data_IF_542095604177
#
_entry.id   IF_542095604177
#
_cell.length_a   1.000
_cell.length_b   1.000
_cell.length_c   1.000
_cell.angle_alpha   90.00
_cell.angle_beta   90.00
_cell.angle_gamma   90.00
#
_symmetry.space_group_name_H-M   'P 1'
#
loop_
_entity.id
_entity.type
_entity.pdbx_description
1 polymer ?
#
# COMPACT_ATOMS: atom_id res chain seq x y z
N UNK A 1 56.86 62.67 10.48
CA UNK A 1 55.94 61.63 10.95
C UNK A 1 54.36 61.28 9.99
N UNK A 2 54.77 60.59 8.56
CA UNK A 2 54.13 60.58 7.63
C UNK A 2 53.93 59.77 6.46
N UNK A 3 54.90 58.49 7.18
CA UNK A 3 54.64 57.22 5.88
C UNK A 3 54.24 55.73 6.58
N UNK A 4 54.18 55.63 7.77
CA UNK A 4 53.82 54.27 8.40
C UNK A 4 52.63 54.36 8.53
N UNK A 5 51.57 55.37 8.24
CA UNK A 5 49.89 55.05 8.34
C UNK A 5 49.46 54.53 7.14
N UNK A 6 49.80 55.01 5.68
CA UNK A 6 49.21 54.61 4.93
C UNK A 6 49.11 52.52 4.12
N UNK A 7 50.61 52.34 4.44
CA UNK A 7 50.56 51.01 4.44
C UNK A 7 50.02 49.41 5.25
N UNK A 8 49.49 50.16 6.20
CA UNK A 8 48.59 49.36 6.98
C UNK A 8 46.88 49.20 6.77
N UNK A 9 46.86 50.54 5.90
CA UNK A 9 45.43 50.66 5.38
C UNK A 9 44.94 50.14 4.13
N UNK A 10 45.95 49.95 3.12
CA UNK A 10 45.93 48.78 1.88
C UNK A 10 45.77 47.39 2.10
N UNK A 11 46.50 46.95 3.31
CA UNK A 11 46.65 45.72 3.71
C UNK A 11 45.42 45.09 4.35
N UNK A 12 44.83 45.75 4.92
CA UNK A 12 43.41 44.98 5.29
C UNK A 12 42.25 45.28 4.52
N UNK A 13 42.32 46.54 3.36
CA UNK A 13 41.30 46.12 1.87
C UNK A 13 41.22 45.27 1.37
N UNK A 14 42.50 44.96 0.46
CA UNK A 14 42.90 43.53 0.43
C UNK A 14 42.58 42.41 0.94
N UNK A 15 42.81 42.41 1.96
CA UNK A 15 42.21 40.72 2.79
C UNK A 15 40.82 40.55 3.29
N UNK A 16 39.97 42.37 3.11
CA UNK A 16 38.49 42.20 3.37
C UNK A 16 37.88 42.16 2.26
N UNK A 17 38.77 42.35 1.15
CA UNK A 17 37.89 42.34 -0.47
C UNK A 17 38.00 40.76 -1.05
N UNK A 18 39.56 40.10 -0.96
CA UNK A 18 39.64 38.36 -0.84
C UNK A 18 38.61 37.75 -0.16
N UNK A 19 38.47 37.70 0.93
CA UNK A 19 37.55 37.28 1.83
C UNK A 19 36.43 37.30 0.97
N UNK A 20 35.66 38.66 0.99
CA UNK A 20 34.52 38.64 0.79
C UNK A 20 33.83 38.46 -0.84
N UNK A 21 35.23 37.90 -1.63
CA UNK A 21 35.52 37.03 -3.07
C UNK A 21 35.61 36.11 -2.68
N UNK A 22 35.81 35.47 -1.59
CA UNK A 22 36.32 33.88 -1.58
C UNK A 22 34.65 33.33 -0.84
N UNK A 23 34.49 34.32 0.20
CA UNK A 23 32.74 33.81 1.03
C UNK A 23 31.83 33.78 -0.81
N UNK A 24 32.25 34.75 -1.43
CA UNK A 24 31.18 34.97 -2.73
C UNK A 24 31.35 33.75 -3.37
N UNK A 25 32.44 33.19 -3.82
CA UNK A 25 32.56 32.30 -4.70
C UNK A 25 32.34 30.97 -4.00
N UNK A 26 32.29 30.75 -2.42
CA UNK A 26 32.24 29.69 -2.03
C UNK A 26 30.40 29.71 -1.87
N UNK A 27 29.58 30.97 -1.85
CA UNK A 27 27.71 30.87 -1.94
C UNK A 27 27.73 30.41 -3.41
N UNK A 28 28.50 30.64 -4.56
CA UNK A 28 28.01 30.69 -5.88
C UNK A 28 28.31 29.13 -6.14
N UNK A 29 29.16 28.54 -5.80
CA UNK A 29 29.57 26.70 -5.43
C UNK A 29 28.77 26.09 -5.45
N UNK A 30 28.14 26.76 -3.30
CA UNK A 30 27.12 26.15 -2.93
C UNK A 30 25.92 26.02 -3.97
N UNK A 31 25.39 26.94 -4.32
CA UNK A 31 24.05 27.58 -5.00
C UNK A 31 24.32 26.54 -5.99
N UNK A 32 25.64 26.17 -6.84
CA UNK A 32 25.45 25.39 -7.85
C UNK A 32 25.39 23.89 -7.53
N UNK A 33 25.67 23.76 -6.38
CA UNK A 33 26.11 22.23 -5.87
C UNK A 33 24.32 21.79 -5.57
N UNK A 34 23.42 22.98 -4.94
CA UNK A 34 22.31 22.83 -5.06
C UNK A 34 21.56 22.54 -5.35
N UNK A 35 21.69 23.29 -6.50
CA UNK A 35 20.82 23.11 -8.57
C UNK A 35 20.88 22.11 -8.86
N UNK A 36 22.43 21.43 -8.73
CA UNK A 36 22.78 19.93 -9.51
C UNK A 36 22.31 19.02 -8.19
N UNK A 37 21.96 19.36 -6.94
CA UNK A 37 21.06 18.31 -6.59
C UNK A 37 19.57 18.21 -6.64
N UNK A 38 19.44 19.46 -6.68
CA UNK A 38 17.79 19.63 -7.22
C UNK A 38 17.51 19.30 -8.62
N UNK A 39 18.22 19.55 -9.37
CA UNK A 39 18.30 18.70 -10.63
C UNK A 39 18.36 17.14 -10.95
N UNK A 40 19.07 16.47 -10.51
CA UNK A 40 19.49 15.44 -9.95
C UNK A 40 18.20 14.38 -9.66
N UNK A 41 17.41 15.21 -8.17
CA UNK A 41 16.14 15.04 -7.55
C UNK A 41 15.25 15.30 -8.23
N UNK A 42 15.33 15.54 -9.28
CA UNK A 42 13.91 15.98 -10.11
C UNK A 42 14.05 15.07 -11.35
N UNK A 43 15.26 14.62 -12.38
CA UNK A 43 15.20 13.62 -12.81
C UNK A 43 15.45 12.22 -12.43
N UNK A 44 15.62 11.97 -11.12
CA UNK A 44 15.00 10.35 -10.15
C UNK A 44 13.35 10.43 -10.36
N UNK A 45 12.60 12.02 -10.18
CA UNK A 45 11.27 11.43 -10.35
C UNK A 45 10.43 11.37 -12.12
N UNK A 46 11.75 11.22 -12.85
CA UNK A 46 11.17 11.32 -14.02
C UNK A 46 10.87 9.94 -14.65
N UNK A 47 11.35 8.85 -13.41
CA UNK A 47 10.76 7.25 -14.09
C UNK A 47 9.52 6.91 -13.38
N UNK A 48 8.73 6.56 -14.59
CA UNK A 48 7.45 6.77 -14.87
C UNK A 48 6.34 7.21 -14.58
N UNK A 49 6.46 8.48 -15.57
CA UNK A 49 4.84 8.73 -15.94
C UNK A 49 4.96 7.93 -17.04
N UNK A 50 4.27 6.81 -17.31
CA UNK A 50 3.51 6.22 -18.02
C UNK A 50 2.22 6.54 -18.56
N UNK A 51 2.72 7.11 -19.94
CA UNK A 51 1.18 7.65 -20.61
C UNK A 51 -0.11 7.01 -20.22
N UNK A 52 -1.38 7.31 -19.25
CA UNK A 52 -1.37 6.27 -19.38
C UNK A 52 -3.12 6.36 -20.09
N UNK A 53 -3.31 5.23 -20.91
CA UNK A 53 -4.08 5.38 -22.27
C UNK A 53 -5.65 5.58 -21.47
N UNK A 54 -6.43 5.98 -22.08
CA UNK A 54 -7.70 6.99 -21.83
C UNK A 54 -8.47 5.56 -21.41
N UNK A 55 -8.18 4.64 -22.06
CA UNK A 55 -8.65 3.30 -20.84
C UNK A 55 -8.24 2.97 -19.60
N UNK A 56 -7.51 3.44 -19.01
CA UNK A 56 -6.93 2.96 -17.86
C UNK A 56 -7.40 3.85 -17.30
N UNK A 57 -7.69 5.62 -17.38
CA UNK A 57 -8.39 6.61 -17.10
C UNK A 57 -9.87 6.27 -16.70
N UNK A 58 -9.99 5.50 -17.51
CA UNK A 58 -11.76 4.91 -17.51
C UNK A 58 -11.77 4.20 -16.53
N UNK A 59 -11.29 2.76 -16.28
CA UNK A 59 -11.34 2.14 -15.41
C UNK A 59 -10.97 2.44 -14.03
N UNK A 60 -10.24 3.28 -13.65
CA UNK A 60 -10.05 3.91 -12.66
C UNK A 60 -11.47 5.08 -12.07
N UNK A 61 -11.72 5.93 -13.25
CA UNK A 61 -13.29 6.42 -13.23
C UNK A 61 -14.12 5.44 -12.54
N UNK A 62 -14.28 4.24 -13.06
CA UNK A 62 -15.49 3.17 -12.57
C UNK A 62 -15.31 3.18 -11.27
N UNK A 63 -13.98 2.22 -10.97
CA UNK A 63 -13.23 2.16 -10.07
C UNK A 63 -13.83 2.99 -8.61
N UNK A 64 -13.87 3.93 -8.94
CA UNK A 64 -14.16 5.11 -8.13
C UNK A 64 -15.46 5.45 -7.70
N UNK A 65 -16.52 5.33 -8.84
CA UNK A 65 -17.83 5.13 -8.56
C UNK A 65 -18.30 4.15 -7.76
N UNK A 66 -17.37 2.88 -7.75
CA UNK A 66 -18.06 1.41 -6.95
C UNK A 66 -17.76 1.62 -5.57
N UNK A 67 -16.57 2.44 -5.69
CA UNK A 67 -16.11 2.48 -4.13
C UNK A 67 -17.10 3.61 -3.53
N UNK A 68 -17.74 4.81 -3.90
CA UNK A 68 -18.25 6.22 -3.51
C UNK A 68 -20.03 4.89 -3.08
N UNK A 69 -20.24 3.60 -3.22
CA UNK A 69 -21.81 3.29 -3.27
C UNK A 69 -21.47 2.84 -1.95
N UNK A 70 -20.30 2.36 -1.01
CA UNK A 70 -20.20 1.66 -0.37
C UNK A 70 -19.87 2.95 0.70
N UNK A 71 -21.08 3.18 1.63
CA UNK A 71 -20.85 4.18 3.10
C UNK A 71 -19.19 4.06 3.34
N UNK A 72 -18.79 5.57 4.09
CA UNK A 72 -17.44 5.40 4.63
C UNK A 72 -17.79 4.72 6.44
N UNK A 73 -18.91 4.76 6.44
CA UNK A 73 -18.59 4.08 8.03
C UNK A 73 -18.75 2.52 7.66
N UNK A 74 -18.85 1.76 6.90
CA UNK A 74 -18.97 0.33 6.29
C UNK A 74 -17.38 0.06 6.58
N UNK A 75 -16.19 0.78 6.36
CA UNK A 75 -14.83 0.51 5.77
C UNK A 75 -14.58 0.90 7.38
N UNK A 76 -14.18 -0.91 7.73
CA UNK A 76 -13.81 -1.00 9.18
C UNK A 76 -12.45 -1.55 9.39
N UNK A 77 -11.87 -1.04 10.60
CA UNK A 77 -9.86 -1.50 10.71
C UNK A 77 -9.80 -3.07 11.32
N UNK A 78 -8.85 -2.85 11.13
CA UNK A 78 -8.51 -4.25 12.42
C UNK A 78 -8.61 -5.01 12.94
N UNK A 79 -8.61 -3.98 14.31
CA UNK A 79 -8.88 -3.95 15.26
C UNK A 79 -10.36 -4.37 15.64
N UNK A 80 -11.22 -3.82 15.06
CA UNK A 80 -12.38 -3.84 15.03
C UNK A 80 -13.02 -5.32 14.02
N UNK A 81 -12.06 -5.72 12.92
CA UNK A 81 -12.56 -6.49 11.98
C UNK A 81 -11.70 -7.85 13.05
N UNK A 82 -11.16 -8.04 13.74
CA UNK A 82 -10.73 -8.86 14.88
C UNK A 82 -11.85 -9.12 15.73
N UNK A 83 -12.39 -8.37 16.67
CA UNK A 83 -13.54 -8.31 17.45
C UNK A 83 -14.69 -8.99 16.87
N UNK A 84 -15.28 -8.98 15.56
CA UNK A 84 -16.24 -9.30 14.84
C UNK A 84 -15.77 -10.79 14.67
N UNK A 85 -14.48 -11.01 14.06
CA UNK A 85 -14.03 -11.94 13.55
C UNK A 85 -13.99 -13.37 14.82
N UNK A 86 -13.65 -12.72 15.96
CA UNK A 86 -14.12 -13.51 17.42
C UNK A 86 -15.27 -13.92 17.57
N UNK A 87 -15.88 -12.51 17.72
CA UNK A 87 -17.47 -13.52 17.67
C UNK A 87 -17.85 -14.08 16.72
N UNK A 88 -17.56 -14.41 15.72
CA UNK A 88 -18.17 -15.27 14.94
C UNK A 88 -17.88 -16.15 14.79
N UNK A 89 -16.48 -16.61 15.18
CA UNK A 89 -15.86 -17.57 15.35
C UNK A 89 -16.33 -18.64 16.84
N UNK A 90 -16.88 -17.70 17.82
CA UNK A 90 -17.33 -17.98 19.11
C UNK A 90 -19.29 -18.47 18.66
N UNK A 91 -19.29 -18.66 17.38
CA UNK A 91 -21.10 -19.09 17.25
C UNK A 91 -21.82 -17.16 18.00
N UNK A 92 -20.93 -16.28 18.25
CA UNK A 92 -22.03 -14.81 19.31
C UNK A 92 -22.58 -14.21 17.87
N UNK A 93 -22.20 -14.08 16.63
CA UNK A 93 -22.31 -13.77 15.72
C UNK A 93 -22.52 -14.02 14.58
N UNK A 94 -23.39 -14.08 13.83
CA UNK A 94 -24.03 -14.50 12.04
C UNK A 94 -23.62 -13.57 11.35
N UNK A 95 -22.47 -13.73 10.82
CA UNK A 95 -21.38 -12.65 10.03
C UNK A 95 -20.82 -13.52 8.48
N UNK A 96 -20.69 -13.44 7.18
CA UNK A 96 -19.70 -13.60 6.74
C UNK A 96 -18.55 -12.86 6.47
N UNK A 97 -17.63 -13.96 6.41
CA UNK A 97 -16.42 -13.07 6.34
C UNK A 97 -15.81 -13.78 4.73
N UNK A 98 -15.71 -12.62 4.09
CA UNK A 98 -15.47 -12.98 2.54
C UNK A 98 -13.78 -12.62 1.81
N UNK A 99 -13.35 -13.66 1.37
CA UNK A 99 -11.95 -13.39 0.90
C UNK A 99 -12.17 -13.59 -0.77
N UNK A 100 -11.74 -12.56 -1.34
CA UNK A 100 -11.79 -12.36 -2.62
C UNK A 100 -10.66 -12.31 -3.10
N UNK A 101 -9.39 -13.17 -2.74
CA UNK A 101 -8.54 -13.23 -3.10
C UNK A 101 -8.17 -14.37 -4.38
N UNK A 102 -7.30 -14.72 -5.20
CA UNK A 102 -7.38 -15.21 -6.21
C UNK A 102 -7.27 -16.77 -5.36
N UNK A 103 -7.42 -17.85 -5.52
CA UNK A 103 -7.55 -19.17 -5.13
C UNK A 103 -5.57 -19.74 -5.06
N UNK A 104 -4.99 -19.35 -5.64
CA UNK A 104 -3.18 -19.51 -4.97
C UNK A 104 -3.08 -18.83 -3.67
N UNK A 105 -3.73 -17.60 -3.56
CA UNK A 105 -3.71 -16.43 -2.60
C UNK A 105 -4.38 -17.04 -1.17
N UNK A 106 -5.43 -17.39 -1.62
CA UNK A 106 -6.37 -18.25 -0.71
C UNK A 106 -5.79 -19.24 0.03
N UNK A 107 -5.33 -20.49 -1.06
CA UNK A 107 -4.63 -21.59 -0.85
C UNK A 107 -3.28 -21.50 -0.03
N UNK A 108 -2.15 -20.56 -0.23
CA UNK A 108 -1.15 -20.36 0.56
C UNK A 108 -1.24 -20.02 1.98
N UNK A 109 -2.51 -19.27 1.78
CA UNK A 109 -2.84 -18.51 3.55
C UNK A 109 -3.99 -17.45 3.40
N UNK A 110 -5.23 -18.25 4.45
CA UNK A 110 -6.40 -17.00 4.54
C UNK A 110 -6.68 -16.65 6.18
N UNK A 111 -7.55 -15.86 6.42
CA UNK A 111 -7.90 -15.95 7.68
C UNK A 111 -8.63 -16.68 8.52
N UNK A 112 -8.51 -17.79 9.61
CA UNK A 112 -9.35 -18.76 9.82
C UNK A 112 -11.12 -18.33 9.80
N UNK A 113 -11.98 -19.33 9.46
CA UNK A 113 -13.23 -18.78 9.23
C UNK A 113 -13.67 -18.36 8.81
N UNK A 114 -12.86 -17.92 7.06
CA UNK A 114 -12.98 -16.81 5.86
C UNK A 114 -13.98 -17.87 4.75
N UNK A 115 -14.82 -17.94 4.15
CA UNK A 115 -15.30 -18.39 3.06
C UNK A 115 -14.20 -18.00 1.62
N UNK A 116 -13.83 -18.71 0.88
CA UNK A 116 -13.69 -18.33 -0.39
C UNK A 116 -14.48 -17.71 -1.91
N UNK A 117 -14.32 -16.51 -1.90
CA UNK A 117 -14.94 -16.24 -3.37
C UNK A 117 -14.44 -15.41 -3.85
N UNK A 118 -13.90 -15.93 -5.15
CA UNK A 118 -12.71 -14.99 -6.19
C UNK A 118 -13.39 -13.69 -6.64
N UNK A 119 -12.92 -12.44 -6.24
CA UNK A 119 -13.90 -11.44 -7.26
C UNK A 119 -13.89 -11.24 -8.40
N UNK A 120 -13.66 -12.07 -9.58
CA UNK A 120 -14.23 -12.10 -10.25
C UNK A 120 -15.24 -13.09 -10.89
N UNK A 121 -15.99 -13.57 -9.63
CA UNK A 121 -16.79 -14.65 -9.44
C UNK A 121 -17.81 -14.17 -8.45
N UNK A 122 -17.93 -12.89 -8.07
CA UNK A 122 -18.92 -12.06 -7.17
C UNK A 122 -20.35 -12.56 -7.50
N UNK A 123 -20.48 -12.34 -8.33
CA UNK A 123 -22.20 -12.99 -8.89
C UNK A 123 -22.58 -14.69 -8.53
N UNK A 124 -21.56 -15.19 -7.94
CA UNK A 124 -21.94 -16.43 -7.07
C UNK A 124 -22.70 -15.84 -5.83
N UNK A 125 -22.18 -14.35 -5.25
CA UNK A 125 -22.58 -14.82 -3.49
C UNK A 125 -23.85 -14.80 -3.55
N UNK A 126 -25.14 -13.92 -4.65
CA UNK A 126 -26.13 -13.97 -3.88
C UNK A 126 -26.66 -15.58 -3.52
N UNK A 127 -26.24 -16.36 -4.68
CA UNK A 127 -26.68 -17.72 -4.63
C UNK A 127 -26.28 -18.59 -3.21
N UNK A 128 -25.45 -18.26 -2.92
CA UNK A 128 -24.53 -18.49 -1.57
C UNK A 128 -25.48 -17.75 0.05
N UNK A 129 -25.59 -16.85 -0.47
CA UNK A 129 -26.14 -15.54 0.83
C UNK A 129 -27.23 -14.55 0.48
N UNK A 130 -28.41 -15.84 -0.10
CA UNK A 130 -29.77 -14.78 -0.02
C UNK A 130 -30.43 -14.19 0.26
N UNK A 131 -29.65 -13.62 1.61
CA UNK A 131 -30.42 -13.02 2.93
C UNK A 131 -29.92 -11.39 2.61
N UNK A 132 -30.44 -10.52 1.88
CA UNK A 132 -30.04 -9.03 1.39
C UNK A 132 -29.60 -8.61 2.54
N UNK A 133 -30.01 -8.60 4.19
CA UNK A 133 -29.91 -8.04 5.09
C UNK A 133 -28.53 -9.18 5.76
N UNK A 134 -27.96 -9.83 5.62
CA UNK A 134 -27.14 -10.49 5.42
C UNK A 134 -26.04 -9.75 5.87
N UNK A 135 -24.87 -9.73 7.05
CA UNK A 135 -23.59 -8.94 7.49
C UNK A 135 -22.28 -9.36 6.72
N UNK A 136 -22.19 -9.13 5.46
CA UNK A 136 -21.12 -9.50 5.06
C UNK A 136 -19.83 -8.63 4.99
N UNK A 137 -18.21 -9.40 5.55
CA UNK A 137 -17.17 -8.77 5.57
C UNK A 137 -16.36 -9.32 4.35
N UNK A 138 -15.92 -8.12 3.63
CA UNK A 138 -15.02 -8.63 2.07
C UNK A 138 -13.51 -8.41 2.63
N UNK A 139 -12.89 -9.30 2.39
CA UNK A 139 -11.55 -8.90 2.63
C UNK A 139 -10.41 -9.25 1.36
N UNK A 140 -9.69 -8.74 0.99
CA UNK A 140 -8.47 -8.35 -0.05
C UNK A 140 -7.03 -8.61 0.54
N UNK A 141 -6.07 -8.60 -0.63
CA UNK A 141 -4.66 -8.38 -0.25
C UNK A 141 -4.54 -7.15 1.09
N UNK A 142 -5.37 -5.96 0.15
CA UNK A 142 -4.79 -4.66 0.29
C UNK A 142 -6.06 -3.65 0.29
N UNK A 143 -6.71 -4.03 0.22
CA UNK A 143 -8.38 -3.47 -0.02
C UNK A 143 -8.36 -2.70 -1.12
N UNK A 144 -7.73 -3.24 -2.24
CA UNK A 144 -7.93 -2.55 -3.64
C UNK A 144 -9.35 -3.29 -4.50
N UNK A 145 -9.17 -4.55 -4.28
CA UNK A 145 -10.62 -5.39 -4.79
C UNK A 145 -11.59 -5.05 -3.76
N UNK A 146 -11.76 -5.69 -2.34
CA UNK A 146 -13.26 -5.03 -1.70
C UNK A 146 -14.13 -4.03 -2.22
N UNK A 147 -13.97 -2.62 -2.15
CA UNK A 147 -14.47 -1.81 -2.13
C UNK A 147 -15.40 -2.34 -3.66
N UNK A 148 -14.52 -2.78 -4.65
CA UNK A 148 -15.09 -2.71 -6.44
C UNK A 148 -16.66 -3.75 -6.12
N UNK A 149 -16.33 -4.69 -5.28
CA UNK A 149 -16.84 -6.19 -5.26
C UNK A 149 -18.14 -5.42 -4.17
N UNK A 150 -17.93 -4.51 -3.13
CA UNK A 150 -18.62 -4.14 -2.21
C UNK A 150 -19.80 -3.07 -3.12
N UNK A 151 -19.29 -2.05 -3.52
CA UNK A 151 -20.18 -1.30 -4.52
C UNK A 151 -21.31 -2.50 -5.48
N UNK A 152 -21.12 -3.18 -6.40
CA UNK A 152 -21.56 -4.34 -6.89
C UNK A 152 -22.55 -5.13 -5.62
N UNK A 153 -22.46 -5.37 -5.25
CA UNK A 153 -23.46 -5.94 -3.42
C UNK A 153 -24.26 -4.96 -3.06
N UNK A 154 -24.14 -3.73 -3.07
CA UNK A 154 -24.62 -2.52 -2.65
C UNK A 154 -25.69 -2.38 -3.87
N UNK A 155 -25.51 -2.73 -4.81
CA UNK A 155 -26.38 -2.47 -6.67
C UNK A 155 -27.09 -3.57 -6.83
N UNK A 156 -27.28 -5.15 -6.34
CA UNK A 156 -27.91 -6.01 -6.10
C UNK A 156 -28.68 -6.05 -4.90
N UNK A 157 -28.25 -5.16 -3.68
CA UNK A 157 -29.42 -4.78 -2.55
C UNK A 157 -28.92 -4.78 -1.34
N UNK A 158 -27.65 -5.38 -1.09
CA UNK A 158 -26.96 -5.77 -0.11
C UNK A 158 -26.69 -4.38 0.75
N UNK A 159 -27.13 -4.43 1.78
CA UNK A 159 -26.84 -2.70 2.88
C UNK A 159 -25.81 -3.24 4.08
N UNK A 160 -25.81 -4.02 4.12
CA UNK A 160 -24.57 -4.92 5.62
C UNK A 160 -23.64 -5.15 5.01
N UNK A 161 -22.85 -4.61 3.93
CA UNK A 161 -21.66 -4.67 3.37
C UNK A 161 -20.46 -3.87 4.11
N UNK A 162 -19.30 -4.52 4.51
CA UNK A 162 -18.13 -3.91 5.06
C UNK A 162 -16.75 -4.42 4.59
N UNK A 163 -16.09 -3.49 4.52
CA UNK A 163 -14.74 -3.72 3.62
C UNK A 163 -13.76 -3.09 4.38
N UNK A 164 -12.77 -4.37 4.94
CA UNK A 164 -12.17 -4.53 5.87
C UNK A 164 -10.60 -4.05 5.73
N UNK A 165 -10.15 -2.58 6.20
CA UNK A 165 -9.14 -2.34 5.61
C UNK A 165 -7.78 -2.84 5.48
N UNK A 166 -6.55 -2.35 5.27
CA UNK A 166 -5.39 -3.34 4.96
C UNK A 166 -5.32 -4.74 4.72
N UNK A 167 -6.53 -5.35 4.61
CA UNK A 167 -6.63 -6.89 4.25
C UNK A 167 -6.09 -7.74 4.76
N UNK A 168 -5.50 -8.63 4.38
CA UNK A 168 -4.98 -9.97 5.19
C UNK A 168 -3.17 -9.46 5.29
N UNK A 169 -2.89 -8.72 4.42
CA UNK A 169 -1.40 -7.96 4.80
C UNK A 169 -1.46 -7.36 5.92
N UNK A 170 -2.46 -6.58 6.05
CA UNK A 170 -2.61 -6.05 7.48
C UNK A 170 -2.79 -6.57 8.94
N UNK A 171 -3.51 -7.64 8.16
CA UNK A 171 -3.82 -8.98 9.56
C UNK A 171 -2.33 -9.58 9.64
N UNK A 172 -1.65 -10.08 8.58
CA UNK A 172 -0.28 -10.25 8.81
C UNK A 172 0.43 -9.57 9.65
N UNK A 173 0.56 -8.17 8.98
CA UNK A 173 1.71 -7.24 10.16
C UNK A 173 0.99 -7.30 11.90
N UNK A 174 0.15 -7.25 11.59
CA UNK A 174 -0.08 -7.67 13.47
C UNK A 174 0.29 -8.74 14.30
N UNK A 175 0.90 -9.77 13.51
CA UNK A 175 1.29 -11.27 13.78
C UNK A 175 0.15 -12.01 14.45
N UNK A 176 -1.34 -11.92 13.73
CA UNK A 176 -2.26 -12.78 13.71
C UNK A 176 -1.84 -13.31 13.04
N UNK A 177 -2.61 -14.74 13.30
CA UNK A 177 -2.62 -16.22 12.78
C UNK A 177 -3.22 -16.37 11.77
N UNK A 178 -2.81 -17.18 10.68
CA UNK A 178 -3.63 -17.43 9.54
C UNK A 178 -3.16 -19.02 9.50
N UNK A 179 -4.59 -19.73 8.58
CA UNK A 179 -4.20 -21.22 8.27
C UNK A 179 -4.43 -21.18 6.84
N UNK A 180 -3.99 -22.80 6.64
CA UNK A 180 -4.44 -23.41 5.21
C UNK A 180 -4.72 -24.73 5.51
N UNK A 181 -4.74 -25.73 4.44
CA UNK A 181 -5.23 -27.06 4.68
C UNK A 181 -3.74 -28.07 5.19
N UNK A 182 -2.46 -27.27 4.55
CA UNK A 182 -1.18 -28.37 4.65
C UNK A 182 -0.98 -28.09 5.79
N UNK A 183 -0.65 -26.46 6.35
CA UNK A 183 0.09 -25.96 7.68
C UNK A 183 -0.77 -25.92 8.50
N UNK A 184 -1.93 -26.15 8.51
CA UNK A 184 -3.00 -25.84 10.00
C UNK A 184 -2.80 -24.67 10.26
N UNK A 185 -2.24 -23.65 11.46
CA UNK A 185 -2.40 -22.55 11.67
C UNK A 185 -1.07 -22.21 11.62
N UNK A 186 -0.74 -21.27 11.40
CA UNK A 186 0.39 -20.55 11.32
C UNK A 186 0.53 -18.89 11.36
N UNK A 187 1.96 -17.84 11.67
CA UNK A 187 2.03 -17.11 11.37
C UNK A 187 3.19 -16.35 10.63
N UNK A 188 3.07 -14.99 10.09
CA UNK A 188 4.05 -14.85 8.99
C UNK A 188 5.09 -14.01 9.98
N UNK A 189 5.97 -14.32 9.85
CA UNK A 189 6.96 -13.48 10.69
C UNK A 189 7.82 -12.24 10.11
N UNK A 190 8.35 -12.61 8.81
CA UNK A 190 8.55 -11.50 7.77
C UNK A 190 7.56 -11.31 6.28
N UNK A 191 7.19 -10.35 6.35
CA UNK A 191 6.56 -10.11 5.11
C UNK A 191 7.02 -9.18 4.01
N UNK A 192 6.99 -9.90 2.59
CA UNK A 192 7.90 -9.51 1.54
C UNK A 192 7.15 -8.48 0.41
N UNK A 193 6.73 -7.35 0.56
CA UNK A 193 4.83 -6.65 -0.27
C UNK A 193 5.31 -6.78 -1.96
N UNK A 194 6.89 -6.85 -2.26
CA UNK A 194 7.13 -7.05 -3.54
C UNK A 194 8.16 -8.37 -3.84
N UNK A 195 7.82 -8.66 -4.92
CA UNK A 195 8.70 -10.34 -5.33
C UNK A 195 10.14 -9.20 -5.83
N UNK A 196 11.02 -9.71 -5.35
CA UNK A 196 12.42 -8.71 -5.82
C UNK A 196 13.02 -9.93 -6.83
N UNK A 197 12.43 -11.02 -7.19
CA UNK A 197 12.79 -11.79 -8.44
C UNK A 197 14.29 -12.89 -7.70
N UNK A 198 14.48 -13.91 -8.63
CA UNK A 198 15.05 -15.49 -7.73
C UNK A 198 16.20 -15.18 -7.56
N UNK A 199 17.37 -14.20 -7.96
CA UNK A 199 18.17 -13.85 -7.92
C UNK A 199 18.76 -12.52 -6.33
N UNK A 200 17.93 -12.08 -6.49
CA UNK A 200 17.82 -11.24 -5.20
C UNK A 200 16.90 -11.85 -4.08
N UNK A 201 16.25 -13.23 -4.49
CA UNK A 201 15.48 -13.84 -2.97
C UNK A 201 16.76 -13.95 -1.94
N UNK A 202 16.08 -13.28 -0.47
CA UNK A 202 17.01 -13.68 0.43
C UNK A 202 16.89 -15.06 0.95
N UNK A 203 15.83 -16.08 0.47
CA UNK A 203 15.70 -17.64 1.06
C UNK A 203 16.29 -18.52 0.19
N UNK A 204 16.80 -17.97 -1.20
CA UNK A 204 18.01 -18.82 -2.11
C UNK A 204 16.68 -19.60 -2.69
N UNK A 205 15.46 -19.27 -3.09
CA UNK A 205 14.71 -20.45 -3.22
C UNK A 205 15.26 -21.06 -4.99
N UNK A 206 15.81 -22.23 -5.10
CA UNK A 206 16.17 -22.84 -6.01
C UNK A 206 15.31 -24.40 -6.68
N UNK A 207 14.17 -23.69 -7.49
CA UNK A 207 12.95 -24.82 -8.17
C UNK A 207 14.10 -25.98 -9.22
N UNK A 208 14.46 -26.96 -9.25
CA UNK A 208 14.77 -27.71 -10.12
C UNK A 208 13.87 -28.93 -10.43
N UNK A 209 12.88 -28.46 -11.00
CA UNK A 209 11.00 -29.25 -10.87
C UNK A 209 11.51 -28.93 -12.80
N UNK A 210 11.02 -30.05 -13.83
CA UNK A 210 10.76 -30.01 -15.16
C UNK A 210 9.63 -29.88 -15.77
N UNK A 211 8.03 -29.68 -14.80
CA UNK A 211 6.55 -28.76 -14.83
C UNK A 211 7.05 -27.81 -14.03
#
# INVERSE_FOLDING_TARGET
MTCRRIFFSLTKTIKEVTMKRFWWMALVVAMVFAFQGLLMAAEEKKEEKKEVSPVVAGEKAVHEEFKKLVPADKYIDLDQFRKVWEEVMAGKRKAYLIDLRTHPEFYAGHIPGTDHIHAGHMYTIPKHIPDPNAEIYLICRTTHRSPYVGGFLYKYGYKNVYVVKDGVVGWMGKGWELCNQFMGKFKVTEYHQQFVGPEKDPYRIREFHPY
#
